data_IF_412941853892
#
_entry.id   IF_412941853892
#
_cell.length_a   1.000
_cell.length_b   1.000
_cell.length_c   1.000
_cell.angle_alpha   90.00
_cell.angle_beta   90.00
_cell.angle_gamma   90.00
#
_symmetry.space_group_name_H-M   'P 1'
#
loop_
_entity.id
_entity.type
_entity.pdbx_description
1 polymer ?
#
# COMPACT_ATOMS: atom_id res chain seq x y z
N UNK A 1 -11.15 17.58 -8.80
CA UNK A 1 -12.16 16.73 -7.94
C UNK A 1 -11.84 16.96 -6.68
N UNK A 2 -12.34 17.19 -5.21
CA UNK A 2 -12.04 16.70 -4.07
C UNK A 2 -11.65 15.24 -3.81
N UNK A 3 -10.92 15.33 -2.75
CA UNK A 3 -10.49 13.95 -2.67
C UNK A 3 -11.64 13.23 -1.87
N UNK A 4 -11.88 11.61 -2.02
CA UNK A 4 -13.32 10.96 -1.28
C UNK A 4 -13.26 11.25 0.38
N UNK A 5 -11.54 11.22 0.86
CA UNK A 5 -11.25 11.44 2.30
C UNK A 5 -12.28 12.60 2.55
N UNK A 6 -12.29 14.33 2.15
CA UNK A 6 -11.62 15.16 1.96
C UNK A 6 -13.54 15.56 2.25
N UNK A 7 -14.30 15.14 1.22
CA UNK A 7 -15.75 14.74 1.12
C UNK A 7 -16.70 14.19 2.52
N UNK A 8 -15.90 13.13 2.55
CA UNK A 8 -16.51 12.60 4.20
C UNK A 8 -15.94 13.47 4.72
N UNK A 9 -15.06 14.16 5.62
CA UNK A 9 -14.91 14.78 6.50
C UNK A 9 -15.33 15.90 6.66
N UNK A 10 -15.81 16.62 5.46
CA UNK A 10 -16.99 17.78 5.22
C UNK A 10 -18.97 16.96 5.67
N UNK A 11 -18.74 15.88 4.88
CA UNK A 11 -20.33 15.03 5.79
C UNK A 11 -20.17 14.75 6.92
N UNK A 12 -19.37 14.60 8.07
CA UNK A 12 -18.60 14.22 8.86
C UNK A 12 -19.62 15.71 9.96
N UNK A 13 -19.06 17.17 9.14
CA UNK A 13 -18.84 18.17 9.87
C UNK A 13 -20.32 18.77 9.62
N UNK A 14 -20.77 18.30 8.55
CA UNK A 14 -22.47 18.65 8.31
C UNK A 14 -22.95 18.05 8.93
N UNK A 15 -23.34 17.26 9.39
CA UNK A 15 -24.16 16.09 10.11
C UNK A 15 -23.95 16.47 11.99
N UNK A 16 -22.46 16.46 12.66
CA UNK A 16 -22.34 17.14 13.49
C UNK A 16 -23.10 18.39 13.79
N UNK A 17 -22.93 19.80 12.72
CA UNK A 17 -23.63 20.95 12.70
C UNK A 17 -25.06 20.56 12.16
N UNK A 18 -26.15 19.52 12.13
CA UNK A 18 -27.23 19.18 12.21
C UNK A 18 -27.75 20.37 10.83
N UNK A 19 -26.31 20.16 10.11
CA UNK A 19 -26.76 20.64 8.45
C UNK A 19 -27.92 19.73 7.64
N UNK A 20 -27.64 18.38 7.51
CA UNK A 20 -27.81 16.91 7.24
C UNK A 20 -28.42 16.21 8.45
N UNK A 21 -29.38 15.79 8.06
CA UNK A 21 -30.06 14.60 8.76
C UNK A 21 -29.57 12.83 8.75
N UNK A 22 -29.46 12.33 10.00
CA UNK A 22 -29.12 10.74 9.94
C UNK A 22 -28.76 9.66 8.61
N UNK A 23 -30.24 10.05 8.24
CA UNK A 23 -30.97 9.61 6.50
C UNK A 23 -29.91 9.62 5.90
N UNK A 24 -29.95 11.43 5.51
CA UNK A 24 -29.08 12.05 4.27
C UNK A 24 -27.63 11.90 4.84
N UNK A 25 -27.05 12.18 6.12
CA UNK A 25 -25.55 10.99 6.43
C UNK A 25 -25.52 10.27 5.80
N UNK A 26 -26.58 9.23 6.46
CA UNK A 26 -26.29 7.80 5.62
C UNK A 26 -25.76 7.50 4.28
N UNK A 27 -26.96 8.19 3.35
CA UNK A 27 -26.90 7.79 2.33
C UNK A 27 -26.00 8.37 1.35
N UNK A 28 -25.26 9.84 2.26
CA UNK A 28 -24.19 10.39 1.49
C UNK A 28 -22.74 9.70 2.05
N UNK A 29 -22.49 9.21 2.65
CA UNK A 29 -21.96 8.46 3.71
C UNK A 29 -21.21 6.95 2.44
N UNK A 30 -22.24 6.59 2.47
CA UNK A 30 -22.08 5.16 1.83
C UNK A 30 -21.92 5.52 0.37
N UNK A 31 -22.54 6.47 -0.59
CA UNK A 31 -22.39 6.23 -2.07
C UNK A 31 -21.00 7.37 -1.74
N UNK A 32 -20.16 7.78 -1.16
CA UNK A 32 -18.69 8.06 -1.09
C UNK A 32 -18.07 7.46 -0.13
N UNK A 33 -18.30 6.34 0.02
CA UNK A 33 -17.23 5.06 0.61
C UNK A 33 -16.86 4.65 -0.82
N UNK A 34 -15.26 4.23 -0.68
CA UNK A 34 -14.10 3.78 -1.27
C UNK A 34 -14.52 2.27 -1.75
N UNK A 35 -14.87 2.00 -2.73
CA UNK A 35 -14.95 0.45 -3.24
C UNK A 35 -13.87 -0.76 -2.41
N UNK A 36 -13.00 0.08 -2.71
CA UNK A 36 -11.33 -0.62 -1.85
C UNK A 36 -11.31 -0.72 0.05
N UNK A 37 -11.69 -1.73 0.32
CA UNK A 37 -11.22 -2.11 1.85
C UNK A 37 -10.35 -0.79 2.52
N UNK A 38 -10.50 0.21 3.27
CA UNK A 38 -9.52 0.79 4.09
C UNK A 38 -8.61 -0.19 4.50
N UNK A 39 -7.73 -0.01 4.04
CA UNK A 39 -6.60 -0.61 4.32
C UNK A 39 -5.76 0.32 5.21
N UNK A 40 -5.44 0.59 6.45
CA UNK A 40 -5.09 1.81 7.14
C UNK A 40 -3.61 0.85 7.53
N UNK A 41 -2.59 1.76 6.73
CA UNK A 41 -1.51 1.46 6.33
C UNK A 41 -0.51 1.52 7.37
N UNK A 42 -1.17 2.73 8.37
CA UNK A 42 0.01 3.11 9.67
C UNK A 42 -0.53 1.54 10.46
N UNK A 43 -1.15 0.52 10.37
CA UNK A 43 -1.28 -0.36 11.21
C UNK A 43 -0.04 -1.23 10.96
N UNK A 44 0.14 -1.68 10.08
CA UNK A 44 0.99 -2.41 9.73
C UNK A 44 2.54 -2.04 9.71
N UNK A 45 3.45 -2.48 10.51
CA UNK A 45 4.87 -2.28 10.48
C UNK A 45 5.14 -1.77 8.78
N UNK A 46 6.35 -0.88 8.72
CA UNK A 46 7.40 -0.38 7.65
C UNK A 46 7.71 -2.01 7.23
N UNK A 47 7.64 -2.03 6.22
CA UNK A 47 8.31 -2.96 5.46
C UNK A 47 10.12 -3.04 6.06
N UNK A 48 10.79 -4.06 6.31
CA UNK A 48 11.79 -4.04 6.58
C UNK A 48 12.62 -5.88 5.80
N UNK A 49 13.39 -5.61 4.99
CA UNK A 49 13.97 -6.48 3.72
C UNK A 49 15.38 -7.61 5.12
N UNK A 50 15.87 -6.43 5.72
CA UNK A 50 16.79 -7.72 6.94
C UNK A 50 15.70 -8.86 7.85
N UNK A 51 14.50 -8.44 8.23
CA UNK A 51 13.84 -9.17 8.91
C UNK A 51 13.67 -10.59 7.77
N UNK A 52 13.61 -10.75 6.62
CA UNK A 52 13.32 -11.99 6.33
C UNK A 52 14.31 -12.80 6.10
N UNK A 53 14.47 -14.13 5.85
CA UNK A 53 15.52 -15.09 5.82
C UNK A 53 15.73 -15.15 4.15
N UNK A 54 16.88 -15.85 3.29
CA UNK A 54 17.07 -16.13 2.26
C UNK A 54 15.90 -17.27 1.55
N UNK A 55 15.07 -18.02 2.24
CA UNK A 55 14.06 -18.65 2.14
C UNK A 55 13.03 -18.33 1.64
N UNK A 56 12.45 -16.93 2.85
CA UNK A 56 11.57 -16.48 2.53
C UNK A 56 11.62 -15.09 1.29
N UNK A 57 13.14 -14.98 0.85
CA UNK A 57 13.43 -13.42 0.02
C UNK A 57 12.93 -14.54 -1.67
N UNK A 58 13.13 -15.89 -1.50
CA UNK A 58 13.57 -16.71 -2.84
C UNK A 58 12.28 -17.10 -2.86
N UNK A 59 10.97 -17.62 -2.20
CA UNK A 59 9.77 -17.83 -2.09
C UNK A 59 9.25 -16.24 -2.80
N UNK A 60 9.11 -14.91 -1.85
CA UNK A 60 7.91 -14.01 -2.47
C UNK A 60 8.73 -13.30 -3.54
N UNK A 61 10.22 -13.43 -3.70
CA UNK A 61 10.87 -12.65 -4.79
C UNK A 61 11.56 -13.18 -5.87
N UNK A 62 11.69 -14.68 -5.32
CA UNK A 62 12.99 -15.21 -6.45
C UNK A 62 14.06 -15.13 -6.52
N UNK A 63 14.91 -14.20 -5.46
CA UNK A 63 16.47 -13.56 -5.31
C UNK A 63 16.51 -13.93 -3.99
N UNK A 64 17.62 -14.28 -3.84
CA UNK A 64 18.44 -14.40 -2.19
C UNK A 64 18.86 -12.90 -1.94
N UNK A 65 18.36 -12.73 -0.89
CA UNK A 65 18.68 -11.31 -0.29
C UNK A 65 19.89 -10.48 -0.57
N UNK A 66 20.80 -11.07 -0.72
CA UNK A 66 22.02 -10.14 -1.05
C UNK A 66 21.73 -9.82 -2.56
N UNK A 67 21.14 -11.01 -3.25
CA UNK A 67 20.74 -10.33 -4.49
C UNK A 67 19.79 -9.20 -4.68
N UNK A 68 19.09 -8.86 -3.71
CA UNK A 68 18.29 -8.04 -4.40
C UNK A 68 18.81 -6.82 -3.65
N UNK A 69 19.41 -6.65 -2.37
CA UNK A 69 20.44 -5.63 -2.44
C UNK A 69 21.50 -5.17 -3.61
N UNK A 70 22.20 -5.99 -4.09
CA UNK A 70 23.01 -6.19 -5.66
C UNK A 70 22.07 -5.77 -6.49
N UNK A 71 20.90 -6.13 -7.01
CA UNK A 71 19.72 -5.36 -8.08
C UNK A 71 19.30 -3.66 -7.93
N UNK A 72 19.49 -3.45 -6.37
CA UNK A 72 19.01 -1.77 -6.27
C UNK A 72 20.04 -1.22 -6.74
N UNK A 73 21.40 -1.42 -6.70
CA UNK A 73 22.73 -0.74 -6.90
C UNK A 73 22.83 -1.06 -8.52
N UNK A 74 22.70 -2.50 -8.97
CA UNK A 74 22.67 -2.20 -10.71
C UNK A 74 21.74 -1.42 -11.61
N UNK A 75 20.72 -2.01 -10.92
CA UNK A 75 19.30 -0.88 -11.58
C UNK A 75 19.66 0.52 -11.35
N UNK A 76 20.56 0.60 -10.29
CA UNK A 76 20.59 2.99 -9.79
C UNK A 76 19.39 3.32 -9.09
N UNK A 77 18.65 2.39 -8.19
CA UNK A 77 17.15 2.68 -7.70
C UNK A 77 17.78 3.29 -6.63
N UNK A 78 17.64 4.71 -6.49
CA UNK A 78 17.76 5.88 -5.16
C UNK A 78 17.17 4.91 -4.18
N UNK A 79 18.00 5.14 -2.64
CA UNK A 79 17.24 4.71 -1.59
C UNK A 79 15.90 5.38 -0.85
N UNK A 80 15.77 6.16 -1.35
CA UNK A 80 14.34 6.95 -1.30
C UNK A 80 13.46 7.27 -2.47
N UNK A 81 12.39 7.12 -2.80
CA UNK A 81 11.50 7.50 -3.64
C UNK A 81 10.25 8.15 -3.29
N UNK A 82 10.13 9.48 -3.63
CA UNK A 82 8.90 10.32 -3.54
C UNK A 82 7.90 9.45 -4.35
N UNK A 83 6.79 9.14 -4.04
CA UNK A 83 5.83 8.64 -4.27
C UNK A 83 4.49 9.46 -3.85
N UNK A 84 3.23 9.62 -4.66
CA UNK A 84 2.13 10.36 -4.39
C UNK A 84 1.99 10.77 -3.18
N UNK A 85 1.95 9.64 -2.44
CA UNK A 85 1.18 9.36 -0.43
C UNK A 85 2.25 9.33 -0.29
N UNK A 86 3.48 9.17 -0.19
CA UNK A 86 4.46 8.31 0.87
C UNK A 86 5.83 8.13 0.25
N UNK A 87 6.87 8.51 1.20
CA UNK A 87 8.35 8.09 0.97
C UNK A 87 8.65 6.90 1.06
N UNK A 88 9.23 6.44 0.24
CA UNK A 88 9.30 4.93 0.30
C UNK A 88 10.57 4.29 -0.22
N UNK A 89 10.99 3.45 1.22
CA UNK A 89 12.86 3.24 0.86
C UNK A 89 12.68 2.41 -0.47
N UNK A 90 14.12 2.77 -1.08
CA UNK A 90 14.36 2.07 -2.39
C UNK A 90 14.36 0.21 -2.26
N UNK A 91 14.77 -0.17 -1.58
CA UNK A 91 14.16 -1.69 -1.34
C UNK A 91 12.79 -1.81 -1.39
N UNK A 92 12.28 -1.21 -0.64
CA UNK A 92 10.69 -1.10 -0.51
C UNK A 92 9.81 -1.64 -1.82
N UNK A 93 10.39 -0.62 -2.59
CA UNK A 93 9.56 -0.35 -3.77
C UNK A 93 10.45 -1.43 -5.18
N UNK A 94 11.87 -1.55 -4.93
CA UNK A 94 12.18 -2.44 -5.56
C UNK A 94 10.96 -3.96 -4.98
N UNK A 95 11.44 -4.42 -3.56
CA UNK A 95 10.49 -6.03 -3.68
C UNK A 95 8.98 -5.72 -3.89
N UNK A 96 8.62 -4.51 -3.65
CA UNK A 96 6.79 -4.24 -4.42
C UNK A 96 6.55 -4.56 -6.03
N UNK A 97 8.15 -4.34 -6.89
CA UNK A 97 8.27 -4.55 -8.43
C UNK A 97 8.49 -6.22 -8.54
N UNK A 98 9.36 -6.80 -7.47
CA UNK A 98 9.86 -8.47 -7.92
C UNK A 98 8.56 -8.98 -7.48
N UNK A 99 7.68 -8.82 -6.49
CA UNK A 99 6.42 -9.13 -5.81
C UNK A 99 5.58 -9.44 -7.34
N UNK A 100 5.84 -8.35 -7.93
CA UNK A 100 4.60 -8.15 -9.24
C UNK A 100 5.33 -9.33 -10.52
N UNK A 101 6.46 -9.74 -10.17
CA UNK A 101 7.12 -10.54 -11.31
C UNK A 101 7.42 -11.69 -11.40
N UNK A 102 7.28 -12.03 -9.85
CA UNK A 102 7.34 -13.21 -9.39
C UNK A 102 5.94 -14.57 -9.23
N UNK A 103 5.08 -14.01 -9.98
CA UNK A 103 3.90 -14.10 -10.71
C UNK A 103 4.16 -14.81 -11.86
N UNK A 104 3.84 -16.40 -12.48
CA UNK A 104 2.36 -16.93 -11.53
C UNK A 104 2.91 -17.94 -10.63
N UNK A 105 2.72 -17.80 -9.45
CA UNK A 105 2.84 -19.01 -8.35
C UNK A 105 2.07 -20.44 -9.27
N UNK A 106 2.42 -21.29 -10.41
CA UNK A 106 2.05 -22.16 -11.45
C UNK A 106 2.20 -23.87 -10.54
N UNK A 107 2.92 -23.86 -9.33
CA UNK A 107 3.14 -25.10 -8.98
C UNK A 107 3.46 -25.40 -7.82
N UNK A 108 2.67 -24.50 -6.71
CA UNK A 108 2.41 -24.87 -5.39
C UNK A 108 1.13 -25.85 -4.87
N UNK A 109 0.35 -25.74 -5.99
CA UNK A 109 -0.96 -26.70 -6.09
C UNK A 109 -0.69 -28.40 -6.24
N UNK A 110 0.18 -29.04 -5.64
CA UNK A 110 0.87 -30.73 -5.81
C UNK A 110 -0.13 -31.16 -4.19
#
# INVERSE_FOLDING_TARGET
MPKLRVVRDCLLLCHDQNYINDEEFLYLYEINQSKNPDFPYWIHDRFNLDKLNDSECAAEFRFLKSDIYNLQEILGIPDERRCYNRLVDGIEALCILLEQFAYPIRYSDT
#
